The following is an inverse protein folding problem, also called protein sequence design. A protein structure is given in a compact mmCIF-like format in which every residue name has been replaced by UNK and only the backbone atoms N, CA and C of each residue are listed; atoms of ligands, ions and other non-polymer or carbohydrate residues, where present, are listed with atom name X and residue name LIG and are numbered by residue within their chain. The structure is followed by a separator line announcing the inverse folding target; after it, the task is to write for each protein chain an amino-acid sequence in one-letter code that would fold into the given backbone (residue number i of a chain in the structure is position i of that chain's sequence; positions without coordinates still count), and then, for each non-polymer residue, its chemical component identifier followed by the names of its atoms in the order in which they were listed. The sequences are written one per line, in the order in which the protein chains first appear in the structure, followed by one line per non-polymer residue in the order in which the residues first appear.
data_IF_349852355041
#
_entry.id   IF_349852355041
#
_cell.length_a   1.000
_cell.length_b   1.000
_cell.length_c   1.000
_cell.angle_alpha   90.00
_cell.angle_beta   90.00
_cell.angle_gamma   90.00
#
_symmetry.space_group_name_H-M   'P 1'
#
loop_
_entity.id
_entity.type
_entity.pdbx_description
1 polymer ?
#
# COMPACT_ATOMS: atom_id res chain seq x y z
N UNK A 1 -28.83 0.62 5.68
CA UNK A 1 -28.38 -0.59 4.56
C UNK A 1 -27.86 0.30 3.39
N UNK A 2 -26.19 -0.31 3.25
CA UNK A 2 -25.70 -0.16 2.35
C UNK A 2 -25.55 -0.53 1.00
N UNK A 3 -25.80 0.07 0.19
CA UNK A 3 -25.89 -0.49 -1.16
C UNK A 3 -25.18 -1.59 -1.59
N UNK A 4 -25.80 -2.75 -2.22
CA UNK A 4 -24.50 -3.59 -2.28
C UNK A 4 -23.55 -2.93 -3.28
N UNK A 5 -22.19 -3.47 -3.09
CA UNK A 5 -21.11 -2.93 -3.89
C UNK A 5 -20.84 -3.05 -5.24
N UNK A 6 -21.11 -1.92 -5.98
CA UNK A 6 -20.90 -2.58 -7.12
C UNK A 6 -19.82 -2.33 -8.06
N UNK A 7 -19.12 -3.21 -8.36
CA UNK A 7 -18.03 -2.74 -8.61
C UNK A 7 -18.21 -1.65 -9.86
N UNK A 8 -17.61 -0.56 -9.65
CA UNK A 8 -17.74 0.71 -10.91
C UNK A 8 -17.17 0.34 -11.52
N UNK A 9 -17.32 -0.21 -12.86
CA UNK A 9 -16.18 -0.15 -14.13
C UNK A 9 -15.90 1.15 -14.26
N UNK A 10 -16.56 2.36 -13.71
CA UNK A 10 -15.71 3.69 -13.89
C UNK A 10 -14.78 4.03 -13.00
N UNK A 11 -13.92 5.07 -12.92
CA UNK A 11 -12.92 5.52 -12.30
C UNK A 11 -13.75 6.06 -10.81
N UNK A 12 -13.05 5.39 -9.77
CA UNK A 12 -13.75 5.83 -8.23
C UNK A 12 -13.08 6.78 -8.16
N UNK A 13 -14.84 7.79 -8.51
CA UNK A 13 -14.86 9.00 -8.20
C UNK A 13 -14.57 9.58 -6.88
N UNK A 14 -13.62 10.67 -6.28
CA UNK A 14 -12.85 10.75 -5.57
C UNK A 14 -11.96 9.83 -4.50
N UNK A 15 -11.43 9.19 -5.26
CA UNK A 15 -9.61 8.21 -5.14
C UNK A 15 -8.97 9.33 -5.06
N UNK A 16 -8.20 9.71 -4.62
CA UNK A 16 -6.64 10.35 -5.10
C UNK A 16 -5.59 9.46 -4.50
N UNK A 17 -4.72 9.21 -5.61
CA UNK A 17 -3.24 8.68 -4.84
C UNK A 17 -2.44 9.41 -4.25
N UNK A 18 -2.34 8.89 -3.18
CA UNK A 18 -1.08 9.42 -1.94
C UNK A 18 0.29 9.20 -2.57
N UNK A 19 0.73 7.57 -2.15
CA UNK A 19 1.53 6.98 -2.06
C UNK A 19 1.58 5.74 -3.01
N UNK A 20 2.87 5.25 -3.79
CA UNK A 20 2.67 4.05 -4.38
C UNK A 20 4.26 3.00 -4.03
N UNK A 21 4.32 2.23 -3.75
CA UNK A 21 5.16 1.26 -3.04
C UNK A 21 5.54 0.45 -4.29
N UNK A 22 6.49 0.87 -5.64
CA UNK A 22 7.16 0.30 -6.53
C UNK A 22 7.70 -0.98 -6.27
N UNK A 23 8.65 -0.77 -5.07
CA UNK A 23 9.20 -2.27 -4.56
C UNK A 23 8.56 -2.87 -4.22
N UNK A 24 7.10 -2.77 -3.89
CA UNK A 24 6.68 -4.50 -3.76
C UNK A 24 6.12 -5.50 -4.96
N UNK A 25 5.94 -4.70 -6.07
CA UNK A 25 6.10 -5.53 -7.02
C UNK A 25 7.55 -6.22 -7.50
N UNK A 26 8.44 -5.77 -7.20
CA UNK A 26 9.73 -5.92 -7.97
C UNK A 26 10.30 -7.12 -6.69
N UNK A 27 10.06 -7.19 -5.97
CA UNK A 27 10.31 -7.46 -4.31
C UNK A 27 10.11 -8.67 -4.33
N UNK A 28 8.69 -8.78 -4.15
CA UNK A 28 7.50 -9.67 -4.00
C UNK A 28 6.23 -10.23 -5.30
N UNK A 29 6.11 -11.45 -4.93
CA UNK A 29 5.07 -11.92 -5.80
C UNK A 29 3.88 -11.49 -5.09
N UNK A 30 2.68 -10.70 -5.60
CA UNK A 30 1.89 -10.12 -4.60
C UNK A 30 0.66 -11.19 -5.51
N UNK A 31 -0.10 -11.71 -4.14
CA UNK A 31 -0.89 -12.96 -4.01
C UNK A 31 -2.44 -12.69 -4.01
N UNK A 32 -2.49 -11.64 -3.27
CA UNK A 32 -3.95 -11.14 -2.76
C UNK A 32 -3.89 -9.85 -1.88
N UNK A 33 -4.95 -8.93 -2.32
CA UNK A 33 -5.00 -7.66 -1.84
C UNK A 33 -6.60 -7.11 -1.09
N UNK A 34 -6.23 -6.45 -0.45
CA UNK A 34 -7.04 -6.07 0.90
C UNK A 34 -7.10 -4.48 1.35
N UNK A 35 -8.11 -4.02 0.99
CA UNK A 35 -7.98 -2.15 0.96
C UNK A 35 -8.48 -2.52 2.76
N UNK A 36 -7.77 -1.26 3.62
CA UNK A 36 -7.71 -1.40 4.68
C UNK A 36 -8.00 0.27 4.86
N UNK A 37 -8.54 0.58 5.96
CA UNK A 37 -8.39 1.88 6.48
C UNK A 37 -7.27 2.44 7.64
N UNK A 38 -6.23 3.39 7.26
CA UNK A 38 -5.35 3.47 8.44
C UNK A 38 -5.74 4.70 8.96
N UNK A 39 -5.97 4.81 10.57
CA UNK A 39 -5.62 5.85 12.06
C UNK A 39 -4.67 6.68 11.56
N UNK A 40 -4.94 7.44 11.39
CA UNK A 40 -3.89 8.77 11.57
C UNK A 40 -4.45 10.09 12.28
N UNK A 41 -3.40 11.08 12.30
CA UNK A 41 -3.31 12.59 13.45
C UNK A 41 -3.99 13.07 12.49
N UNK A 42 -4.11 14.74 13.02
CA UNK A 42 -4.78 15.45 11.96
C UNK A 42 -3.46 15.95 11.28
N UNK A 43 -2.33 16.24 11.59
CA UNK A 43 -0.71 16.43 11.21
C UNK A 43 -0.43 15.38 10.06
N UNK A 44 -0.53 13.96 10.60
CA UNK A 44 -0.38 13.22 9.06
C UNK A 44 -1.39 13.05 8.33
N UNK A 45 -2.44 13.28 8.19
CA UNK A 45 -3.71 13.48 6.77
C UNK A 45 -3.42 14.94 5.96
N UNK A 46 -2.84 16.25 7.00
CA UNK A 46 -2.18 16.92 6.06
C UNK A 46 -0.69 16.59 5.54
N UNK A 47 -0.10 16.44 6.02
CA UNK A 47 1.13 15.42 5.31
C UNK A 47 0.82 14.76 4.35
N UNK A 48 0.06 13.58 3.94
CA UNK A 48 0.08 12.64 3.44
C UNK A 48 -0.89 12.98 2.42
N UNK A 49 -2.01 14.66 2.44
CA UNK A 49 -2.21 15.70 1.68
C UNK A 49 -1.53 15.80 0.04
N UNK A 50 -0.42 16.25 1.09
CA UNK A 50 0.58 16.55 0.31
C UNK A 50 1.55 15.47 -0.33
N UNK A 51 1.33 14.87 0.20
CA UNK A 51 2.22 13.29 -0.74
C UNK A 51 3.41 13.32 -0.37
N UNK A 52 3.52 13.29 1.07
CA UNK A 52 4.75 13.31 1.79
C UNK A 52 4.67 11.85 2.79
N UNK A 53 4.72 10.95 1.96
CA UNK A 53 4.32 9.31 1.96
C UNK A 53 5.07 8.41 1.37
N UNK A 54 5.84 7.85 2.47
CA UNK A 54 7.03 6.77 1.82
C UNK A 54 6.98 5.26 2.27
N UNK A 55 6.54 4.28 1.66
CA UNK A 55 5.70 3.21 1.78
C UNK A 55 6.98 1.71 1.57
N UNK A 56 7.98 2.17 1.04
CA UNK A 56 9.07 0.88 0.62
C UNK A 56 9.64 0.48 1.63
N UNK A 57 9.91 0.84 2.43
CA UNK A 57 10.38 -0.47 3.63
C UNK A 57 9.07 -0.54 4.93
N UNK A 58 8.02 -0.18 4.36
CA UNK A 58 6.82 -0.75 5.04
C UNK A 58 6.25 -2.18 4.89
N UNK A 59 5.73 -2.83 5.83
CA UNK A 59 5.08 -3.61 6.15
C UNK A 59 3.92 -3.81 6.76
N UNK A 60 3.20 -5.01 7.25
CA UNK A 60 1.86 -5.18 8.04
C UNK A 60 2.23 -6.31 8.72
N UNK A 61 1.38 -5.97 10.00
CA UNK A 61 2.01 -7.27 10.71
C UNK A 61 0.51 -7.35 12.12
N UNK A 62 -0.03 -8.34 12.23
CA UNK A 62 -1.26 -8.85 13.16
C UNK A 62 -0.35 -8.89 14.55
N UNK A 63 -1.00 -7.86 15.59
CA UNK A 63 -0.42 -7.88 16.85
C UNK A 63 -1.96 -8.23 17.78
N UNK A 64 -1.97 -9.21 18.68
CA UNK A 64 -3.26 -9.64 19.55
C UNK A 64 -4.41 -9.06 18.69
N UNK A 65 -4.69 -9.64 17.62
CA UNK A 65 -5.55 -9.49 17.30
C UNK A 65 -5.81 -8.13 16.32
N UNK A 66 -5.16 -7.15 16.32
CA UNK A 66 -5.18 -5.58 15.35
C UNK A 66 -4.21 -6.08 14.20
N UNK A 67 -4.02 -5.44 13.31
CA UNK A 67 -3.12 -4.85 12.45
C UNK A 67 -2.93 -3.95 12.35
N UNK A 68 -1.36 -3.65 11.80
CA UNK A 68 -0.70 -2.94 12.03
C UNK A 68 0.36 -2.34 11.00
N UNK A 69 0.40 -0.81 10.23
CA UNK A 69 1.32 -0.58 8.95
C UNK A 69 2.23 -0.19 10.39
N UNK A 70 3.37 -0.72 10.07
CA UNK A 70 5.30 -0.68 10.36
C UNK A 70 6.23 -0.14 9.36
N UNK A 71 6.90 0.49 9.93
CA UNK A 71 7.95 1.36 8.96
C UNK A 71 7.30 2.34 7.69
N UNK A 72 6.30 2.08 8.00
CA UNK A 72 5.73 3.68 6.42
C UNK A 72 5.91 4.92 7.16
N UNK A 73 6.38 5.95 6.29
CA UNK A 73 7.16 7.00 6.97
C UNK A 73 6.38 8.25 6.80
N UNK A 74 5.46 9.03 7.02
CA UNK A 74 4.53 10.04 6.84
C UNK A 74 5.83 11.45 7.56
N UNK A 75 5.90 12.37 6.52
CA UNK A 75 7.25 13.54 7.03
C UNK A 75 6.39 14.51 8.18
N UNK A 76 6.86 15.33 9.15
CA UNK A 76 6.79 16.23 9.50
C UNK A 76 6.09 17.28 8.94
N UNK A 77 4.48 17.83 9.41
CA UNK A 77 3.61 18.37 8.71
C UNK A 77 4.14 20.16 9.14
N UNK A 78 5.22 20.60 8.50
CA UNK A 78 5.95 22.03 9.16
C UNK A 78 5.42 22.85 9.91
N UNK A 79 3.98 23.12 9.61
CA UNK A 79 2.92 23.98 9.83
C UNK A 79 2.11 23.33 11.68
N UNK A 80 2.53 21.91 11.67
CA UNK A 80 1.84 21.27 12.95
C UNK A 80 2.07 21.54 14.06
N UNK A 81 3.78 22.34 14.01
CA UNK A 81 4.08 23.12 15.41
C UNK A 81 4.71 21.82 16.38
N UNK A 82 5.11 21.90 17.93
CA UNK A 82 5.46 21.67 18.45
C UNK A 82 4.55 20.02 18.81
N UNK A 83 3.50 19.95 18.36
CA UNK A 83 2.34 18.75 18.58
C UNK A 83 2.34 18.00 17.08
N UNK A 84 3.59 18.20 16.25
CA UNK A 84 3.40 17.34 15.39
C UNK A 84 3.75 15.57 15.81
N UNK A 85 3.55 15.14 14.96
CA UNK A 85 3.44 13.57 14.76
C UNK A 85 5.04 12.68 14.38
N UNK A 86 5.32 11.80 14.67
CA UNK A 86 6.12 11.02 14.83
C UNK A 86 6.34 10.10 13.44
N UNK A 87 7.23 10.82 12.31
CA UNK A 87 7.05 10.41 10.99
C UNK A 87 7.00 8.89 10.96
N UNK A 88 7.66 7.92 11.62
CA UNK A 88 7.87 6.22 11.47
C UNK A 88 6.98 5.22 12.33
N UNK A 89 5.83 6.38 13.00
CA UNK A 89 5.25 5.59 14.10
C UNK A 89 4.16 4.30 12.93
N UNK A 90 4.15 3.48 14.62
CA UNK A 90 3.24 2.38 14.19
C UNK A 90 2.38 3.02 14.02
N UNK A 91 0.93 2.57 12.64
CA UNK A 91 -0.21 2.86 12.45
C UNK A 91 -1.11 1.50 12.37
N UNK A 92 -2.29 2.02 13.05
CA UNK A 92 -3.05 1.08 13.30
C UNK A 92 -4.52 0.88 11.55
N UNK A 93 -4.36 -0.33 11.53
CA UNK A 93 -4.79 -0.38 10.06
C UNK A 93 -6.50 -0.86 10.21
N UNK A 94 -7.68 -0.60 9.65
CA UNK A 94 -9.13 -0.79 10.18
C UNK A 94 -9.32 -1.95 8.91
N UNK A 95 -8.95 -2.96 9.56
CA UNK A 95 -10.01 -4.42 9.01
C UNK A 95 -11.37 -4.60 9.28
N UNK A 96 -11.94 -5.56 8.78
CA UNK A 96 -13.15 -6.39 9.19
C UNK A 96 -11.99 -7.82 9.78
N UNK A 97 -12.78 -8.04 11.21
CA UNK A 97 -12.16 -9.57 12.39
C UNK A 97 -12.16 -10.20 11.07
N UNK A 98 -12.75 -10.92 10.10
CA UNK A 98 -12.98 -12.13 9.36
C UNK A 98 -11.48 -12.14 8.51
N UNK A 99 -11.40 -10.53 8.14
CA UNK A 99 -9.85 -10.18 7.22
C UNK A 99 -8.63 -10.23 8.01
N UNK A 100 -8.67 -9.72 9.10
CA UNK A 100 -7.33 -10.33 9.87
C UNK A 100 -7.01 -11.11 10.25
N UNK A 101 -8.21 -12.37 10.92
CA UNK A 101 -7.64 -13.43 10.78
C UNK A 101 -7.40 -14.25 9.67
N UNK A 102 -7.90 -14.45 8.78
CA UNK A 102 -7.91 -14.49 7.19
C UNK A 102 -6.35 -14.62 6.89
N UNK A 103 -5.64 -13.25 7.07
CA UNK A 103 -4.29 -12.65 6.59
C UNK A 103 -3.72 -13.29 7.33
N UNK A 104 -3.90 -13.50 8.56
CA UNK A 104 -3.03 -13.93 9.55
C UNK A 104 -2.74 -15.39 9.51
N UNK A 105 -3.66 -16.22 9.44
CA UNK A 105 -3.56 -17.81 9.23
C UNK A 105 -2.81 -18.10 7.54
N UNK A 106 -3.22 -17.24 6.78
CA UNK A 106 -2.12 -17.26 5.76
C UNK A 106 -0.90 -16.98 5.68
N UNK A 107 -0.19 -16.18 6.34
CA UNK A 107 0.86 -15.65 6.68
C UNK A 107 1.54 -16.60 7.39
N UNK A 108 0.95 -17.02 8.69
CA UNK A 108 1.36 -18.11 9.38
C UNK A 108 1.77 -19.82 8.59
N UNK A 109 0.98 -20.43 8.08
CA UNK A 109 0.58 -21.32 7.28
C UNK A 109 1.86 -21.15 5.68
N UNK A 110 2.13 -20.15 5.74
CA UNK A 110 2.57 -20.33 4.45
C UNK A 110 3.79 -19.35 3.94
N UNK A 111 4.35 -18.75 5.33
CA UNK A 111 5.34 -18.20 5.81
C UNK A 111 5.12 -17.11 4.00
N UNK A 112 4.61 -16.16 4.13
CA UNK A 112 4.35 -14.97 3.92
C UNK A 112 4.11 -13.85 4.33
N UNK A 113 4.05 -12.68 3.49
CA UNK A 113 4.27 -11.46 4.66
C UNK A 113 3.24 -10.02 3.85
N UNK A 114 2.53 -9.24 5.12
CA UNK A 114 2.25 -8.36 4.55
C UNK A 114 2.55 -7.21 3.78
N UNK A 115 2.50 -6.35 2.54
CA UNK A 115 3.25 -5.52 2.49
C UNK A 115 2.13 -4.39 1.97
N UNK A 116 2.67 -3.22 2.13
CA UNK A 116 1.17 -1.99 1.44
C UNK A 116 2.06 -1.69 -0.56
N UNK A 117 0.88 -1.43 -0.68
CA UNK A 117 1.34 -1.22 -2.45
C UNK A 117 1.05 -0.17 -2.32
N UNK A 118 -0.28 0.47 -2.09
CA UNK A 118 -0.25 2.04 -2.62
C UNK A 118 -1.32 2.69 -1.27
N UNK A 119 -1.34 3.98 -0.84
CA UNK A 119 -1.71 4.64 -0.16
C UNK A 119 -2.59 5.68 -0.79
N UNK A 120 -3.79 6.10 -0.65
CA UNK A 120 -5.17 7.14 -1.60
C UNK A 120 -5.89 7.67 -0.17
N UNK A 121 -6.22 8.62 -1.04
CA UNK A 121 -7.78 9.13 -0.55
C UNK A 121 -9.04 8.52 -1.18
N UNK A 122 -9.46 8.08 -0.34
CA UNK A 122 -11.20 7.45 -0.74
C UNK A 122 -12.22 8.04 -0.30
N UNK A 123 -13.31 9.08 -0.80
CA UNK A 123 -14.26 9.63 -0.14
C UNK A 123 -13.82 10.44 1.41
N UNK A 124 -12.81 11.17 0.98
CA UNK A 124 -12.08 11.76 2.02
C UNK A 124 -11.41 10.86 3.38
N UNK A 125 -11.40 9.63 3.06
CA UNK A 125 -10.82 9.07 4.29
C UNK A 125 -9.24 8.33 3.62
N UNK A 126 -8.17 8.62 4.21
CA UNK A 126 -6.81 7.40 3.71
C UNK A 126 -7.31 5.88 4.22
N UNK A 127 -6.81 5.34 2.43
CA UNK A 127 -7.11 3.85 2.77
C UNK A 127 -5.58 3.14 2.15
N UNK A 128 -5.46 2.18 2.42
CA UNK A 128 -4.35 1.69 2.11
C UNK A 128 -4.53 0.37 1.63
N UNK A 129 -3.79 -0.01 0.45
CA UNK A 129 -4.08 -1.41 -0.13
C UNK A 129 -2.61 -2.06 0.50
N UNK A 130 -3.32 -3.07 1.00
CA UNK A 130 -2.30 -4.38 1.71
C UNK A 130 -2.22 -5.30 0.75
N UNK A 131 -1.13 -6.25 0.07
CA UNK A 131 -1.33 -7.59 -0.28
C UNK A 131 -0.18 -8.56 0.05
N UNK A 132 -1.00 -9.82 0.46
CA UNK A 132 -0.54 -11.05 0.74
C UNK A 132 0.96 -11.19 -0.56
N UNK A 133 1.45 -11.10 0.08
CA UNK A 133 3.14 -11.69 -0.98
C UNK A 133 3.96 -12.87 -0.42
N UNK A 134 4.85 -13.24 -1.09
CA UNK A 134 5.49 -14.18 -1.04
C UNK A 134 7.28 -13.45 -1.73
N UNK A 135 8.12 -13.44 -0.75
CA UNK A 135 9.68 -12.87 -1.29
C UNK A 135 9.77 -13.50 -2.55
N UNK A 136 10.65 -12.46 -3.54
CA UNK A 136 10.84 -13.14 -4.70
C UNK A 136 12.42 -13.27 -4.51
N UNK A 137 12.81 -14.78 -4.98
CA UNK A 137 14.53 -14.87 -5.08
C UNK A 137 15.44 -13.78 -6.00
N UNK A 138 16.81 -13.56 -5.75
CA UNK A 138 17.44 -12.93 -6.61
C UNK A 138 17.16 -12.93 -8.35
N UNK A 139 17.26 -14.24 -8.30
CA UNK A 139 16.96 -14.58 -9.92
C UNK A 139 15.76 -13.97 -10.30
N UNK A 140 14.35 -14.51 -9.63
CA UNK A 140 13.33 -13.49 -10.19
C UNK A 140 13.07 -12.01 -10.12
N UNK A 141 13.60 -11.55 -9.38
CA UNK A 141 13.47 -10.34 -9.30
C UNK A 141 14.20 -9.99 -10.54
N UNK A 142 15.48 -10.47 -11.08
CA UNK A 142 16.21 -9.81 -12.33
C UNK A 142 15.37 -9.75 -13.31
N UNK A 143 14.55 -11.39 -13.42
CA UNK A 143 13.46 -11.38 -14.56
C UNK A 143 12.25 -10.51 -14.51
N UNK A 144 12.07 -10.12 -13.82
CA UNK A 144 10.91 -9.12 -13.71
C UNK A 144 11.02 -7.83 -14.30
N UNK A 145 12.44 -7.71 -13.79
CA UNK A 145 12.55 -6.18 -14.11
C UNK A 145 13.43 -6.07 -15.77
N UNK A 146 14.21 -6.68 -16.11
CA UNK A 146 14.19 -7.49 -17.37
C UNK A 146 12.96 -7.52 -18.17
N UNK A 147 12.22 -7.93 -17.58
CA UNK A 147 10.99 -7.85 -18.87
C UNK A 147 10.08 -6.82 -18.74
N UNK A 148 10.50 -5.91 -17.79
CA UNK A 148 9.97 -4.80 -17.82
C UNK A 148 10.26 -3.31 -18.78
N UNK A 149 11.58 -4.12 -18.96
CA UNK A 149 12.85 -2.83 -19.48
C UNK A 149 12.46 -3.25 -21.18
N UNK A 150 12.40 -4.71 -21.23
CA UNK A 150 12.12 -5.00 -22.45
C UNK A 150 10.22 -4.41 -23.11
N UNK A 151 9.78 -4.49 -22.23
CA UNK A 151 8.26 -3.78 -22.17
C UNK A 151 8.27 -2.64 -22.95
N UNK A 152 9.08 -1.89 -22.42
CA UNK A 152 9.40 -0.36 -22.62
C UNK A 152 10.20 -0.07 -23.85
N UNK A 153 10.96 -0.91 -24.36
CA UNK A 153 11.76 -0.74 -25.53
C UNK A 153 10.82 -0.82 -26.59
N UNK A 154 10.09 -2.21 -26.03
CA UNK A 154 8.91 -1.74 -27.57
C UNK A 154 8.28 -0.96 -27.78
N UNK A 155 7.26 -0.53 -26.63
CA UNK A 155 6.33 0.41 -26.53
C UNK A 155 7.04 2.13 -27.59
N UNK A 156 8.75 2.08 -27.13
CA UNK A 156 9.36 2.83 -27.72
C UNK A 156 9.58 3.15 -29.29
N UNK A 157 9.78 1.35 -29.81
CA UNK A 157 10.16 1.12 -31.01
C UNK A 157 8.74 1.71 -31.37
N UNK A 158 7.08 1.23 -31.12
CA UNK A 158 6.12 1.04 -31.48
C UNK A 158 5.65 2.05 -31.72
N UNK A 159 5.63 3.55 -31.13
CA UNK A 159 5.40 4.83 -31.16
C UNK A 159 6.99 5.90 -31.56
N UNK A 160 7.52 5.06 -32.28
CA UNK A 160 9.09 6.07 -33.20
C UNK A 160 8.54 5.54 -34.72
N UNK A 161 7.28 4.59 -34.71
CA UNK A 161 6.79 3.99 -36.30
C UNK A 161 5.59 5.06 -36.68
N UNK A 162 5.44 5.73 -35.85
CA UNK A 162 4.09 6.62 -36.31
C UNK A 162 4.41 7.81 -36.55
#
# INVERSE_FOLDING_TARGET
MRPPYTPAVAKPTGEKLIAENRRARRDYELIERVEAGVVLTGTEVKSARDGHVQLGQAYADVRDGEAWLIGASISEYAQGGPLGHQPDRDRKLLLHRGEIDSLYGKVREKGLTLVPTRMYFKDGRVKVEIALARGRERADKRRVVAERDARRDIERALKRRR
#
